data_IF_985244750879
#
_entry.id   IF_985244750879
#
_cell.length_a   1.000
_cell.length_b   1.000
_cell.length_c   1.000
_cell.angle_alpha   90.00
_cell.angle_beta   90.00
_cell.angle_gamma   90.00
#
_symmetry.space_group_name_H-M   'P 1'
#
loop_
_entity.id
_entity.type
_entity.pdbx_description
1 polymer ?
#
# COMPACT_ATOMS: atom_id res chain seq x y z
N UNK A 1 50.55 9.62 58.39
CA UNK A 1 49.53 10.59 58.55
C UNK A 1 50.02 10.37 56.77
N UNK A 2 49.49 9.87 55.83
CA UNK A 2 49.68 9.81 54.08
C UNK A 2 48.28 10.20 53.55
N UNK A 3 47.31 11.04 52.96
CA UNK A 3 46.28 10.76 52.49
C UNK A 3 46.82 10.17 50.89
N UNK A 4 45.86 9.14 50.84
CA UNK A 4 45.63 8.65 49.39
C UNK A 4 44.90 9.05 48.37
N UNK A 5 45.12 10.01 47.61
CA UNK A 5 44.38 10.52 46.54
C UNK A 5 44.12 9.51 45.60
N UNK A 6 43.06 8.51 45.56
CA UNK A 6 42.63 7.91 44.15
C UNK A 6 41.70 8.85 42.89
N UNK A 7 42.24 9.59 42.07
CA UNK A 7 41.84 9.91 40.71
C UNK A 7 40.90 9.10 40.11
N UNK A 8 39.42 9.05 40.13
CA UNK A 8 38.40 8.29 39.65
C UNK A 8 38.58 9.12 38.15
N UNK A 9 39.12 8.04 36.91
CA UNK A 9 38.72 8.04 35.72
C UNK A 9 37.52 8.08 35.03
N UNK A 10 36.71 8.97 34.94
CA UNK A 10 35.14 8.72 34.34
C UNK A 10 35.59 8.52 32.74
N UNK A 11 35.21 7.26 32.26
CA UNK A 11 35.34 7.00 30.97
C UNK A 11 33.83 7.64 30.70
N UNK A 12 33.50 8.69 29.85
CA UNK A 12 32.33 8.79 29.48
C UNK A 12 32.33 8.30 27.56
N UNK A 13 31.92 7.46 28.11
CA UNK A 13 31.30 6.39 26.62
C UNK A 13 30.30 7.35 26.00
N UNK A 14 30.43 8.18 24.68
CA UNK A 14 29.75 8.17 23.76
C UNK A 14 28.92 7.88 23.06
N UNK A 15 27.64 7.28 23.36
CA UNK A 15 26.44 6.77 22.92
C UNK A 15 26.27 7.67 21.79
N UNK A 16 26.24 7.24 20.46
CA UNK A 16 26.20 7.84 19.22
C UNK A 16 24.75 7.51 19.05
N UNK A 17 24.09 8.34 19.48
CA UNK A 17 22.36 7.68 19.04
C UNK A 17 21.97 7.89 18.26
N UNK A 18 22.01 7.38 16.70
CA UNK A 18 22.07 7.50 15.37
C UNK A 18 19.97 8.20 15.54
N UNK A 19 20.15 8.92 15.97
CA UNK A 19 18.83 9.83 15.73
C UNK A 19 18.15 9.38 13.99
N UNK A 20 17.50 8.30 14.23
CA UNK A 20 16.40 8.30 12.91
C UNK A 20 15.43 9.66 13.01
N UNK A 21 15.81 10.82 12.21
CA UNK A 21 14.61 11.17 12.06
C UNK A 21 13.30 10.41 11.59
N UNK A 22 13.05 9.85 12.29
CA UNK A 22 11.07 9.55 11.55
C UNK A 22 10.41 10.62 11.40
N UNK A 23 9.95 11.36 10.32
CA UNK A 23 9.34 12.37 10.20
C UNK A 23 8.19 11.23 10.34
N UNK A 24 7.26 11.59 11.51
CA UNK A 24 5.78 11.04 11.39
C UNK A 24 5.30 11.47 10.92
N UNK A 25 4.84 10.48 9.87
CA UNK A 25 3.48 11.16 8.81
C UNK A 25 2.39 10.92 9.98
N UNK A 26 1.69 12.33 10.08
CA UNK A 26 0.47 12.33 10.83
C UNK A 26 -0.54 11.94 9.21
N UNK A 27 -1.31 10.79 10.04
CA UNK A 27 -2.14 9.91 9.01
C UNK A 27 -2.71 8.95 10.17
N UNK A 28 -4.30 8.54 9.17
CA UNK A 28 -4.58 7.27 9.80
C UNK A 28 -3.52 6.31 9.68
N UNK A 29 -3.34 5.02 10.78
CA UNK A 29 -2.82 3.82 10.70
C UNK A 29 -4.29 3.12 10.59
N UNK A 30 -3.78 1.82 9.29
CA UNK A 30 -4.40 0.52 9.78
C UNK A 30 -3.88 -0.27 10.23
N UNK A 31 -3.94 -0.79 11.21
CA UNK A 31 -3.16 -2.31 11.63
C UNK A 31 -4.26 -3.48 11.75
N UNK A 32 -3.43 -4.38 10.96
CA UNK A 32 -3.74 -6.11 11.01
C UNK A 32 -3.01 -7.25 11.59
N UNK A 33 -3.31 -7.65 12.65
CA UNK A 33 -3.15 -8.27 13.02
C UNK A 33 -3.46 -9.87 12.97
N UNK A 34 -4.45 -10.24 11.94
CA UNK A 34 -5.53 -11.51 12.01
C UNK A 34 -5.91 -11.98 13.86
N UNK A 35 -5.63 -11.46 14.46
CA UNK A 35 -6.35 -11.95 16.09
C UNK A 35 -7.42 -12.48 15.77
N UNK A 36 -8.64 -11.68 14.89
CA UNK A 36 -10.26 -12.34 14.68
C UNK A 36 -10.15 -12.59 12.70
N UNK A 37 -11.23 -13.13 12.38
CA UNK A 37 -11.43 -13.40 10.79
C UNK A 37 -10.78 -12.21 10.20
N UNK A 38 -10.02 -11.71 9.09
CA UNK A 38 -9.99 -10.54 8.55
C UNK A 38 -11.47 -10.44 7.77
N UNK A 39 -11.97 -11.26 7.19
CA UNK A 39 -13.23 -10.89 6.45
C UNK A 39 -14.51 -10.44 7.30
N UNK A 40 -14.27 -9.88 8.49
CA UNK A 40 -14.99 -9.48 9.39
C UNK A 40 -14.99 -8.13 9.51
N UNK A 41 -13.67 -7.90 8.42
CA UNK A 41 -13.16 -6.32 8.87
C UNK A 41 -12.71 -5.65 7.40
N UNK A 42 -13.77 -5.67 6.64
CA UNK A 42 -13.67 -5.25 4.99
C UNK A 42 -12.15 -6.12 3.86
N UNK A 43 -11.52 -6.87 4.57
CA UNK A 43 -10.49 -7.91 3.99
C UNK A 43 -11.60 -8.17 2.97
N UNK A 44 -11.01 -8.69 1.64
CA UNK A 44 -12.54 -9.70 0.79
C UNK A 44 -10.65 -10.48 -0.08
N UNK A 45 -11.32 -12.37 -0.32
CA UNK A 45 -10.70 -12.15 -1.20
C UNK A 45 -10.95 -11.47 -2.69
N UNK A 46 -10.00 -11.79 -3.84
CA UNK A 46 -10.18 -11.59 -5.50
C UNK A 46 -9.64 -12.51 -6.13
N UNK A 47 -10.69 -13.69 -6.90
CA UNK A 47 -9.84 -14.01 -7.80
C UNK A 47 -10.23 -15.62 -7.25
N UNK A 48 -8.67 -16.66 -7.16
CA UNK A 48 -8.93 -17.85 -6.06
C UNK A 48 -8.57 -17.87 -4.74
N UNK A 49 -9.89 -17.60 -4.07
CA UNK A 49 -10.17 -17.57 -2.20
C UNK A 49 -9.25 -18.80 -2.01
N UNK A 50 -8.72 -19.96 -2.83
CA UNK A 50 -8.44 -20.81 -1.87
C UNK A 50 -6.91 -21.05 -1.49
N UNK A 51 -6.46 -19.87 -1.89
CA UNK A 51 -5.02 -19.46 -1.66
C UNK A 51 -4.52 -18.78 -0.43
N UNK A 52 -5.96 -18.25 0.11
CA UNK A 52 -5.56 -17.09 1.41
C UNK A 52 -6.33 -18.08 2.51
N UNK A 53 -5.68 -18.51 3.13
CA UNK A 53 -6.58 -19.20 5.10
C UNK A 53 -6.09 -18.82 5.59
N UNK A 54 -6.99 -18.01 6.41
CA UNK A 54 -6.95 -17.13 7.87
C UNK A 54 -6.63 -18.60 8.83
N UNK A 55 -5.51 -18.40 9.75
CA UNK A 55 -5.47 -19.41 10.67
C UNK A 55 -5.64 -19.07 12.07
N UNK A 56 -6.62 -19.51 12.51
CA UNK A 56 -7.14 -18.87 13.55
C UNK A 56 -6.84 -19.28 15.47
N UNK A 57 -5.88 -20.38 15.10
CA UNK A 57 -4.59 -20.62 16.17
C UNK A 57 -3.83 -19.82 16.01
N UNK A 58 -2.61 -19.84 15.21
CA UNK A 58 -1.42 -19.04 15.00
C UNK A 58 -1.72 -17.70 14.62
N UNK A 59 -3.19 -17.44 14.66
CA UNK A 59 -3.54 -15.73 14.66
C UNK A 59 -2.81 -14.70 12.88
N UNK A 60 -2.61 -15.86 11.65
CA UNK A 60 -2.03 -15.29 10.99
C UNK A 60 -2.81 -15.53 9.48
N UNK A 61 -2.26 -15.20 8.60
CA UNK A 61 -2.37 -15.40 6.85
C UNK A 61 -1.38 -16.51 6.28
N UNK A 62 -2.03 -17.82 6.17
CA UNK A 62 -1.09 -18.66 5.26
C UNK A 62 -1.77 -18.33 4.03
N UNK A 63 -0.81 -18.43 3.48
CA UNK A 63 -0.71 -18.13 1.57
C UNK A 63 -0.56 -19.17 0.59
N UNK A 64 -1.19 -19.36 -0.10
CA UNK A 64 -0.30 -20.44 -1.48
C UNK A 64 -0.12 -19.76 -2.21
N UNK A 65 0.80 -19.24 -2.93
CA UNK A 65 1.48 -18.66 -4.44
C UNK A 65 1.43 -19.68 -5.26
N UNK A 66 0.71 -19.96 -5.94
CA UNK A 66 0.41 -20.69 -6.96
C UNK A 66 0.73 -20.04 -8.65
N UNK A 67 1.56 -20.11 -9.07
CA UNK A 67 1.70 -19.03 -10.88
C UNK A 67 0.57 -20.02 -11.99
N UNK A 68 0.30 -21.32 -11.42
CA UNK A 68 -0.99 -22.08 -12.46
C UNK A 68 -2.07 -21.49 -12.40
N UNK A 69 -2.63 -20.81 -11.31
CA UNK A 69 -4.07 -20.17 -10.65
C UNK A 69 -3.50 -19.06 -11.36
N UNK A 70 -5.35 -18.16 -11.59
CA UNK A 70 -5.68 -16.78 -12.55
C UNK A 70 -4.65 -15.66 -11.49
N UNK A 71 -4.75 -14.55 -11.58
CA UNK A 71 -4.52 -13.55 -10.66
C UNK A 71 -5.51 -13.49 -9.37
N UNK A 72 -4.70 -13.32 -8.24
CA UNK A 72 -5.82 -13.77 -7.19
C UNK A 72 -5.05 -12.40 -6.11
N UNK A 73 -5.86 -11.89 -5.42
CA UNK A 73 -5.85 -10.84 -4.08
C UNK A 73 -5.79 -11.16 -2.93
N UNK A 74 -5.91 -10.92 -1.73
CA UNK A 74 -6.25 -10.86 -0.73
C UNK A 74 -6.70 -9.54 -0.03
N UNK A 75 -7.59 -8.55 -0.38
CA UNK A 75 -7.28 -7.06 -0.84
C UNK A 75 -8.45 -6.52 0.94
N UNK A 76 -7.62 -5.25 0.89
CA UNK A 76 -8.15 -4.16 1.49
C UNK A 76 -8.28 -2.88 1.64
N UNK A 77 -9.51 -2.44 1.21
CA UNK A 77 -9.80 -1.42 0.15
C UNK A 77 -8.94 0.13 1.18
N UNK A 78 -8.38 0.87 1.10
CA UNK A 78 -8.06 2.29 1.34
C UNK A 78 -9.27 2.88 1.74
N UNK A 79 -9.01 4.17 2.66
CA UNK A 79 -10.07 4.99 3.32
C UNK A 79 -10.50 5.78 1.77
N UNK A 80 -9.37 6.02 1.27
CA UNK A 80 -9.11 7.17 -0.24
C UNK A 80 -8.57 6.61 -0.77
N UNK A 81 -7.94 7.17 -2.07
CA UNK A 81 -6.80 6.76 -3.48
C UNK A 81 -5.66 7.59 -2.67
N UNK A 82 -4.47 7.28 -3.00
CA UNK A 82 -3.59 7.36 -2.82
C UNK A 82 -2.86 8.13 -4.44
N UNK A 83 -2.19 9.02 -4.39
CA UNK A 83 -0.80 9.44 -5.53
C UNK A 83 0.03 9.46 -5.27
N UNK A 84 0.85 10.05 -6.49
CA UNK A 84 2.49 10.30 -6.07
C UNK A 84 2.36 11.71 -5.50
N UNK A 85 1.22 12.30 -4.93
CA UNK A 85 1.75 14.04 -4.26
C UNK A 85 0.84 13.56 -2.19
N UNK A 86 0.59 12.31 -2.34
CA UNK A 86 0.65 11.86 -1.07
C UNK A 86 1.36 10.93 -0.43
N UNK A 87 1.62 11.45 0.94
CA UNK A 87 3.16 10.53 1.77
C UNK A 87 2.26 9.28 2.18
N UNK A 88 2.50 8.38 2.19
CA UNK A 88 2.15 6.83 2.63
C UNK A 88 3.55 6.23 3.35
N UNK A 89 3.18 5.36 3.81
CA UNK A 89 3.59 3.71 4.35
C UNK A 89 3.17 2.99 4.70
N UNK A 90 2.92 1.39 4.41
CA UNK A 90 3.27 0.49 4.80
C UNK A 90 4.47 -0.67 5.30
N UNK A 91 4.01 -1.37 5.89
CA UNK A 91 4.80 -2.29 6.52
C UNK A 91 4.06 -3.90 7.07
N UNK A 92 5.31 -5.11 6.82
CA UNK A 92 3.69 -6.37 6.82
C UNK A 92 5.35 -7.28 6.99
N UNK A 93 4.52 -8.37 7.89
CA UNK A 93 5.43 -9.89 8.23
C UNK A 93 5.48 -10.90 6.88
N UNK A 94 6.71 -11.08 6.73
CA UNK A 94 6.31 -13.00 5.91
C UNK A 94 7.57 -13.23 6.49
N UNK A 95 7.16 -14.80 5.91
CA UNK A 95 7.64 -16.22 6.63
C UNK A 95 7.27 -16.75 5.28
N UNK A 96 8.20 -17.00 4.09
CA UNK A 96 8.11 -18.12 2.98
C UNK A 96 8.58 -19.60 4.30
N UNK A 97 7.52 -20.77 4.47
CA UNK A 97 7.71 -22.02 4.35
C UNK A 97 8.26 -22.68 3.34
N UNK A 98 7.97 -22.54 1.81
CA UNK A 98 8.68 -23.36 0.98
C UNK A 98 8.22 -22.90 -0.14
N UNK A 99 9.43 -22.38 -1.26
CA UNK A 99 9.42 -22.28 -2.58
C UNK A 99 9.93 -23.33 -3.76
N UNK A 100 9.52 -23.08 -4.66
CA UNK A 100 9.75 -23.82 -5.73
C UNK A 100 9.45 -23.05 -7.06
N UNK A 101 10.81 -23.10 -8.55
CA UNK A 101 10.59 -22.12 -9.20
C UNK A 101 10.70 -23.06 -10.84
N UNK A 102 10.23 -22.77 -11.51
CA UNK A 102 10.00 -23.92 -12.95
C UNK A 102 8.96 -25.27 -12.40
N UNK A 103 8.40 -24.98 -11.55
CA UNK A 103 7.21 -26.48 -11.44
C UNK A 103 6.61 -26.65 -12.81
N UNK A 104 6.18 -26.33 -13.77
CA UNK A 104 6.31 -26.36 -14.95
C UNK A 104 7.02 -26.19 -16.15
N UNK A 105 7.50 -27.58 -16.82
CA UNK A 105 8.55 -27.45 -17.58
C UNK A 105 8.88 -26.63 -18.55
N UNK A 106 9.90 -25.91 -18.49
CA UNK A 106 10.28 -24.84 -19.21
C UNK A 106 10.15 -23.19 -18.90
N UNK A 107 9.38 -23.14 -17.88
CA UNK A 107 8.72 -21.87 -17.55
C UNK A 107 10.18 -21.41 -16.51
N UNK A 108 10.12 -20.06 -16.47
CA UNK A 108 10.83 -19.32 -15.46
C UNK A 108 10.16 -18.53 -14.61
N UNK A 109 10.59 -18.41 -12.81
CA UNK A 109 10.10 -17.77 -12.37
C UNK A 109 10.01 -16.01 -12.72
N UNK A 110 9.26 -15.18 -12.66
CA UNK A 110 9.25 -13.98 -12.55
C UNK A 110 8.21 -13.00 -11.34
N UNK A 111 7.72 -12.18 -11.65
CA UNK A 111 6.75 -11.41 -10.60
C UNK A 111 5.44 -12.21 -10.01
N UNK A 112 5.38 -13.11 -9.58
CA UNK A 112 3.80 -14.02 -9.58
C UNK A 112 3.80 -13.63 -7.91
N UNK A 113 4.91 -13.16 -6.65
CA UNK A 113 4.29 -13.20 -5.45
C UNK A 113 4.51 -11.20 -5.32
N UNK A 114 3.58 -10.66 -4.54
CA UNK A 114 4.02 -9.14 -4.28
C UNK A 114 2.68 -8.74 -3.37
N UNK A 115 3.42 -7.92 -2.51
CA UNK A 115 2.68 -7.27 -1.29
C UNK A 115 2.72 -5.76 -1.24
N UNK A 116 1.62 -5.22 -1.01
CA UNK A 116 1.47 -3.64 -1.23
C UNK A 116 0.04 -3.13 -1.93
N UNK A 117 0.39 -1.84 -2.41
CA UNK A 117 -0.39 -1.14 -3.09
C UNK A 117 -0.85 -1.47 -4.50
N UNK A 118 -2.14 -1.41 -4.66
CA UNK A 118 -2.75 -1.55 -6.07
C UNK A 118 -3.68 -0.49 -6.31
N UNK A 119 -3.86 -0.44 -7.38
CA UNK A 119 -5.16 0.10 -7.85
C UNK A 119 -6.41 -1.20 -8.26
N UNK A 120 -7.66 -1.59 -7.41
CA UNK A 120 -8.71 -2.49 -7.70
C UNK A 120 -9.09 -2.27 -9.02
N UNK A 121 -9.25 -1.34 -9.91
CA UNK A 121 -9.96 -1.39 -11.01
C UNK A 121 -9.10 -2.06 -12.36
N UNK A 122 -7.86 -1.42 -12.13
CA UNK A 122 -6.73 -2.09 -12.49
C UNK A 122 -6.29 -3.37 -12.71
N UNK A 123 -6.04 -3.91 -11.18
CA UNK A 123 -5.96 -5.14 -10.98
C UNK A 123 -7.00 -6.76 -11.28
N UNK A 124 -8.31 -6.01 -11.10
CA UNK A 124 -9.81 -6.68 -11.66
C UNK A 124 -9.52 -7.11 -12.89
N UNK A 125 -9.29 -6.25 -13.72
CA UNK A 125 -9.14 -6.32 -15.14
C UNK A 125 -8.67 -7.50 -16.23
N UNK A 126 -9.44 -7.30 -16.84
CA UNK A 126 -9.58 -9.28 -17.62
C UNK A 126 -7.98 -9.65 -18.48
N UNK A 127 -7.55 -8.34 -18.45
CA UNK A 127 -6.24 -7.98 -19.33
C UNK A 127 -5.14 -7.51 -18.07
N UNK A 128 -5.08 -7.08 -17.23
CA UNK A 128 -4.54 -6.68 -16.46
C UNK A 128 -3.31 -7.98 -16.06
N UNK A 129 -2.04 -7.63 -16.93
CA UNK A 129 -1.04 -7.92 -16.70
C UNK A 129 0.40 -7.18 -15.51
N UNK A 130 1.32 -8.17 -14.45
CA UNK A 130 2.26 -7.44 -13.49
C UNK A 130 3.24 -7.68 -14.63
N UNK A 131 3.56 -7.83 -15.66
CA UNK A 131 4.70 -8.26 -16.26
C UNK A 131 5.17 -6.94 -16.95
N UNK A 132 5.86 -7.19 -17.81
CA UNK A 132 6.24 -5.75 -18.48
C UNK A 132 5.63 -4.77 -19.83
N UNK A 133 4.48 -5.42 -20.22
CA UNK A 133 3.85 -4.87 -21.16
C UNK A 133 2.78 -3.65 -21.03
N UNK A 134 2.80 -2.48 -21.53
CA UNK A 134 1.71 -1.51 -21.41
C UNK A 134 0.60 -1.99 -21.17
N UNK A 135 0.12 -1.16 -19.91
CA UNK A 135 -1.71 -1.87 -19.50
C UNK A 135 -1.64 -0.95 -18.41
N UNK A 136 -3.13 -1.51 -17.56
CA UNK A 136 -2.68 -0.45 -16.66
C UNK A 136 -2.14 -0.94 -15.55
N UNK A 137 -1.38 -0.51 -14.50
CA UNK A 137 -0.84 -0.93 -13.31
C UNK A 137 -1.14 -0.19 -12.16
N UNK A 138 -0.74 0.79 -11.74
CA UNK A 138 -0.56 1.35 -10.55
C UNK A 138 -0.36 0.60 -9.30
N UNK A 139 1.01 0.11 -9.03
CA UNK A 139 1.19 -0.26 -8.08
C UNK A 139 2.31 -0.04 -7.18
N UNK A 140 2.70 -0.20 -6.06
CA UNK A 140 3.87 -0.24 -5.12
C UNK A 140 3.82 -0.98 -4.42
N UNK A 141 4.31 -2.30 -4.15
CA UNK A 141 4.90 -3.47 -4.14
C UNK A 141 5.77 -3.81 -3.68
N UNK A 142 5.85 -4.67 -2.77
CA UNK A 142 7.56 -5.15 -2.64
C UNK A 142 6.99 -6.55 -3.37
N UNK A 143 8.04 -6.76 -4.71
CA UNK A 143 7.73 -8.03 -5.61
C UNK A 143 8.62 -9.18 -5.43
N UNK A 144 8.42 -10.38 -5.11
CA UNK A 144 9.57 -11.62 -5.15
C UNK A 144 9.80 -12.13 -6.30
N UNK A 145 10.88 -12.19 -6.98
CA UNK A 145 11.30 -12.70 -8.30
C UNK A 145 11.88 -14.11 -7.64
N UNK A 146 11.44 -15.06 -8.37
CA UNK A 146 12.23 -16.37 -8.43
C UNK A 146 12.75 -16.52 -10.00
N UNK A 147 13.72 -17.06 -9.79
CA UNK A 147 14.70 -17.17 -11.41
C UNK A 147 14.68 -18.54 -11.62
N UNK A 148 14.50 -19.48 -12.72
CA UNK A 148 14.79 -20.69 -13.02
C UNK A 148 16.27 -21.22 -12.17
N UNK A 149 15.81 -22.57 -11.28
CA UNK A 149 17.15 -22.90 -10.88
C UNK A 149 17.65 -22.10 -9.60
N UNK A 150 17.15 -21.14 -9.66
CA UNK A 150 17.22 -20.70 -8.32
C UNK A 150 17.11 -21.15 -6.93
N UNK A 151 18.21 -21.22 -5.83
CA UNK A 151 17.57 -22.21 -4.65
C UNK A 151 17.23 -20.87 -3.50
N UNK A 152 16.99 -19.71 -3.92
CA UNK A 152 16.92 -18.67 -3.35
C UNK A 152 16.12 -17.84 -3.97
N UNK A 153 14.94 -17.00 -2.93
CA UNK A 153 14.05 -16.04 -4.15
C UNK A 153 14.31 -14.64 -3.40
N UNK A 154 14.46 -13.29 -4.52
CA UNK A 154 14.80 -12.27 -4.15
C UNK A 154 13.29 -11.38 -4.56
N UNK A 155 13.89 -10.41 -3.35
CA UNK A 155 12.30 -9.64 -2.94
C UNK A 155 13.08 -8.27 -3.34
N UNK A 156 12.43 -7.77 -4.41
CA UNK A 156 12.70 -6.36 -4.86
C UNK A 156 11.32 -4.86 -4.44
N UNK A 157 11.42 -3.77 -4.32
CA UNK A 157 10.31 -3.39 -4.23
C UNK A 157 10.03 -2.24 -5.41
N UNK A 158 9.18 -2.06 -6.42
CA UNK A 158 8.51 -1.23 -7.56
C UNK A 158 7.69 -0.34 -7.41
N UNK A 159 7.34 1.05 -8.21
CA UNK A 159 6.54 1.84 -8.11
C UNK A 159 6.36 1.83 -9.48
N UNK A 160 4.94 1.46 -10.11
CA UNK A 160 4.49 1.13 -11.35
C UNK A 160 3.24 2.09 -11.77
N UNK A 161 3.68 3.15 -12.58
CA UNK A 161 2.42 4.66 -13.07
C UNK A 161 1.11 3.80 -13.54
N UNK A 162 0.23 4.37 -13.72
CA UNK A 162 -0.91 4.04 -14.68
C UNK A 162 -1.07 3.44 -15.55
N UNK A 163 -0.02 3.88 -16.37
CA UNK A 163 0.14 3.17 -17.88
C UNK A 163 1.11 2.15 -18.10
N UNK A 164 1.75 1.56 -17.17
CA UNK A 164 2.28 0.52 -16.92
C UNK A 164 3.72 0.67 -17.61
N UNK A 165 3.62 2.14 -18.53
CA UNK A 165 5.21 2.22 -19.39
C UNK A 165 5.94 2.95 -18.29
N UNK A 166 7.64 2.99 -18.75
CA UNK A 166 8.66 3.62 -18.29
C UNK A 166 8.62 5.13 -18.19
N UNK A 167 9.07 5.70 -17.46
CA UNK A 167 10.04 5.13 -16.10
C UNK A 167 8.96 4.97 -14.87
N UNK A 168 9.40 3.22 -14.20
CA UNK A 168 9.27 2.75 -12.90
C UNK A 168 9.90 3.70 -12.00
N UNK A 169 9.31 3.26 -10.64
CA UNK A 169 10.62 3.74 -9.94
C UNK A 169 10.33 1.94 -9.54
N UNK A 170 12.10 1.91 -9.21
CA UNK A 170 12.71 0.57 -8.43
C UNK A 170 13.67 0.63 -7.92
N UNK A 171 14.19 -0.11 -6.82
CA UNK A 171 15.23 -0.06 -5.90
C UNK A 171 16.51 -1.43 -7.09
N UNK A 172 17.53 -0.89 -7.09
CA UNK A 172 18.98 -1.52 -7.22
C UNK A 172 19.45 -2.37 -6.71
N UNK A 173 18.56 -2.38 -5.43
CA UNK A 173 18.81 -3.53 -4.23
C UNK A 173 17.63 -5.04 -4.16
N UNK A 174 18.26 -5.78 -4.06
CA UNK A 174 17.44 -7.38 -3.94
C UNK A 174 17.56 -7.98 -2.32
N UNK A 175 16.46 -8.44 -2.10
CA UNK A 175 16.34 -9.42 -0.61
C UNK A 175 16.84 -10.57 -1.26
N UNK A 176 17.26 -11.43 -0.64
CA UNK A 176 17.47 -13.05 -1.03
C UNK A 176 16.66 -13.38 0.76
N UNK A 177 15.40 -13.57 0.08
CA UNK A 177 14.76 -14.58 1.37
C UNK A 177 15.05 -16.43 1.49
N UNK A 178 15.40 -16.63 3.08
CA UNK A 178 15.52 -17.85 3.14
C UNK A 178 13.97 -18.23 3.82
N UNK A 179 13.96 -19.86 3.78
CA UNK A 179 12.49 -20.38 4.18
C UNK A 179 12.85 -20.38 5.63
N UNK A 180 11.54 -20.72 5.80
CA UNK A 180 11.47 -20.42 7.34
C UNK A 180 12.10 -19.54 8.33
N UNK A 181 12.33 -18.34 7.30
CA UNK A 181 12.77 -17.18 8.07
C UNK A 181 12.15 -16.30 8.34
N UNK A 182 11.75 -15.15 9.66
CA UNK A 182 11.09 -14.01 9.49
C UNK A 182 11.47 -12.62 8.82
N UNK A 183 10.42 -12.01 8.07
CA UNK A 183 11.11 -10.88 7.86
C UNK A 183 10.09 -9.76 8.40
N UNK A 184 10.58 -8.78 8.36
CA UNK A 184 9.74 -7.51 8.73
C UNK A 184 10.19 -6.57 7.47
N UNK A 185 9.13 -6.01 6.73
CA UNK A 185 8.78 -5.32 5.38
C UNK A 185 8.32 -3.95 5.68
N UNK A 186 9.17 -2.64 5.11
CA UNK A 186 8.91 -1.36 5.34
C UNK A 186 8.98 -0.56 4.40
N UNK A 187 7.96 0.04 3.85
CA UNK A 187 8.05 1.15 2.78
C UNK A 187 7.14 2.32 2.71
N UNK A 188 8.21 3.37 2.82
CA UNK A 188 7.96 5.15 3.45
C UNK A 188 8.10 5.43 2.18
N UNK A 189 6.72 6.23 1.47
CA UNK A 189 7.15 7.17 0.37
C UNK A 189 6.26 8.86 0.70
N UNK A 190 7.76 9.38 0.29
CA UNK A 190 7.68 11.10 0.37
C UNK A 190 7.20 11.84 -0.73
N UNK A 191 6.43 12.63 -0.68
CA UNK A 191 5.77 13.01 -1.59
C UNK A 191 6.91 14.08 -1.72
N UNK A 192 7.22 14.92 -1.49
CA UNK A 192 7.85 16.10 -1.54
C UNK A 192 8.83 16.24 -1.99
N UNK A 193 10.12 14.40 -1.52
CA UNK A 193 11.08 14.31 -2.14
C UNK A 193 10.84 13.18 -2.85
N UNK A 194 9.58 13.00 -3.41
CA UNK A 194 9.16 12.00 -4.46
C UNK A 194 10.31 10.46 -4.30
N UNK A 195 10.55 10.10 -3.22
CA UNK A 195 11.24 9.35 -3.16
C UNK A 195 10.50 8.56 -2.11
N UNK A 196 10.82 6.78 -2.42
CA UNK A 196 10.55 6.09 -1.70
C UNK A 196 11.54 5.31 -0.45
N UNK A 197 11.31 5.22 0.65
CA UNK A 197 12.69 4.43 1.41
C UNK A 197 11.91 2.83 1.99
N UNK A 198 13.05 2.10 1.97
CA UNK A 198 13.04 0.66 2.18
C UNK A 198 13.19 0.36 3.52
N UNK A 199 13.27 -0.29 4.40
CA UNK A 199 13.94 -0.77 5.06
C UNK A 199 13.29 -2.62 5.41
N UNK A 200 13.93 -3.26 5.65
CA UNK A 200 13.98 -4.57 6.55
C UNK A 200 14.52 -5.12 8.33
N UNK A 201 14.18 -5.91 8.47
CA UNK A 201 14.27 -6.93 9.62
C UNK A 201 14.41 -8.51 9.25
N UNK A 202 15.77 -8.67 9.62
CA UNK A 202 15.46 -10.60 8.81
C UNK A 202 15.56 -11.07 11.08
N UNK A 203 14.39 -11.86 11.55
CA UNK A 203 14.90 -12.41 12.65
C UNK A 203 14.77 -10.98 13.98
N UNK A 204 14.35 -10.05 13.41
CA UNK A 204 14.28 -8.75 14.15
C UNK A 204 15.57 -8.33 14.12
N UNK A 205 16.49 -8.67 13.13
CA UNK A 205 17.72 -7.80 13.32
C UNK A 205 18.09 -7.09 12.08
N UNK A 206 18.36 -5.63 12.06
CA UNK A 206 18.41 -4.97 10.86
C UNK A 206 19.23 -6.11 9.37
N UNK A 207 18.59 -5.78 8.21
CA UNK A 207 18.61 -6.33 7.38
C UNK A 207 19.59 -5.66 6.24
N UNK A 208 20.07 -5.85 4.93
CA UNK A 208 21.05 -4.90 3.95
C UNK A 208 20.32 -3.92 3.52
N UNK A 209 21.26 -2.46 4.17
CA UNK A 209 20.89 -1.43 3.31
C UNK A 209 20.17 -1.39 1.84
N UNK A 210 18.81 -1.16 1.75
CA UNK A 210 18.38 -0.65 0.24
C UNK A 210 18.46 0.45 -0.60
N UNK A 211 18.41 0.71 -1.63
CA UNK A 211 18.45 1.62 -2.32
C UNK A 211 17.27 2.19 -2.40
N UNK A 212 17.28 3.91 -2.28
CA UNK A 212 15.71 4.76 -2.12
C UNK A 212 15.03 4.21 -3.41
N UNK A 213 14.23 4.42 -4.01
CA UNK A 213 13.30 4.58 -5.50
C UNK A 213 12.78 5.76 -5.18
N UNK A 214 14.28 6.79 -6.09
CA UNK A 214 13.72 8.41 -6.67
C UNK A 214 12.34 8.30 -7.95
N UNK A 215 11.65 8.56 -7.88
CA UNK A 215 10.68 8.72 -9.04
C UNK A 215 11.35 10.03 -9.53
N UNK A 216 11.57 10.05 -11.01
CA UNK A 216 11.29 11.04 -12.12
C UNK A 216 10.73 11.69 -12.47
N UNK A 217 10.09 13.02 -12.39
CA UNK A 217 9.78 14.58 -12.46
C UNK A 217 8.68 13.63 -13.66
N UNK A 218 8.89 12.63 -14.15
CA UNK A 218 7.65 12.30 -15.47
C UNK A 218 6.88 11.18 -15.12
N UNK A 219 7.32 10.82 -13.45
CA UNK A 219 5.95 9.73 -13.24
C UNK A 219 4.82 10.81 -12.54
N UNK A 220 3.93 10.72 -13.13
CA UNK A 220 2.82 11.66 -12.73
C UNK A 220 1.12 11.29 -13.12
N UNK A 221 1.48 9.88 -13.03
CA UNK A 221 0.50 9.23 -13.46
C UNK A 221 0.23 7.88 -12.50
N UNK A 222 -0.60 7.89 -11.37
CA UNK A 222 -0.15 7.19 -10.38
C UNK A 222 -1.49 7.23 -9.51
N UNK A 223 -2.01 6.21 -9.28
CA UNK A 223 -3.39 5.70 -8.28
C UNK A 223 -3.26 4.53 -7.47
N UNK A 224 -3.42 4.77 -6.11
CA UNK A 224 -3.68 3.06 -5.47
C UNK A 224 -5.06 3.69 -4.81
N UNK A 225 -5.61 2.44 -4.40
CA UNK A 225 -6.85 2.72 -3.28
C UNK A 225 -7.09 1.35 -2.59
N UNK A 226 -6.22 0.26 -2.81
CA UNK A 226 -5.90 -1.05 -2.02
C UNK A 226 -4.98 -1.27 -1.75
N UNK A 227 -4.38 -1.89 -0.03
CA UNK A 227 -3.95 -3.11 -0.19
C UNK A 227 -4.00 -4.19 -0.30
N UNK A 228 -3.12 -4.77 -0.93
CA UNK A 228 -3.22 -6.09 -1.60
C UNK A 228 -1.83 -7.12 -1.30
N UNK A 229 -2.36 -8.66 -0.47
CA UNK A 229 -1.35 -9.82 -0.80
C UNK A 229 -2.02 -10.73 -2.36
N UNK A 230 -0.75 -10.46 -3.19
CA UNK A 230 -1.24 -10.50 -4.18
C UNK A 230 -0.37 -12.07 -4.76
N UNK A 231 -1.36 -13.07 -5.49
CA UNK A 231 -0.71 -14.27 -6.30
C UNK A 231 -0.85 -13.73 -7.92
N UNK A 232 0.49 -13.46 -8.46
CA UNK A 232 0.46 -13.17 -10.03
C UNK A 232 0.27 -14.63 -11.00
N UNK A 233 -1.11 -14.70 -12.12
CA UNK A 233 -0.78 -15.54 -12.96
C UNK A 233 0.54 -15.96 -13.75
N UNK A 234 0.69 -17.15 -13.94
CA UNK A 234 2.20 -17.35 -14.87
C UNK A 234 1.54 -16.89 -16.29
N UNK A 235 0.24 -17.68 -16.53
CA UNK A 235 -0.23 -17.25 -17.85
C UNK A 235 -0.71 -15.80 -18.24
N UNK A 236 -0.57 -14.94 -17.36
CA UNK A 236 -0.68 -13.78 -17.36
C UNK A 236 0.33 -12.78 -17.87
N UNK A 237 1.16 -13.31 -17.49
CA UNK A 237 2.80 -12.57 -17.82
C UNK A 237 2.90 -12.56 -19.25
N UNK A 238 4.25 -11.79 -19.26
CA UNK A 238 4.93 -11.65 -20.41
C UNK A 238 5.70 -13.29 -21.07
N UNK A 239 5.14 -13.53 -22.12
CA UNK A 239 5.89 -14.72 -22.54
C UNK A 239 7.07 -14.88 -22.63
N UNK A 240 8.15 -13.86 -22.66
CA UNK A 240 9.22 -14.28 -22.26
C UNK A 240 9.81 -14.26 -20.33
N UNK A 241 8.68 -13.73 -19.67
CA UNK A 241 9.29 -14.10 -18.01
C UNK A 241 8.01 -14.49 -17.58
N UNK A 242 6.84 -15.09 -18.54
CA UNK A 242 6.21 -16.19 -17.90
C UNK A 242 6.57 -17.29 -17.18
N UNK A 243 6.60 -17.14 -15.49
CA UNK A 243 6.72 -18.01 -14.57
C UNK A 243 5.94 -19.63 -13.89
N UNK A 244 6.22 -19.84 -13.45
CA UNK A 244 6.15 -21.26 -13.17
C UNK A 244 6.70 -21.33 -11.01
N UNK A 245 5.71 -20.51 -10.41
CA UNK A 245 6.20 -20.73 -9.09
C UNK A 245 5.06 -20.92 -8.39
N UNK A 246 5.48 -21.74 -7.36
CA UNK A 246 4.30 -22.72 -6.18
C UNK A 246 5.22 -22.15 -4.75
N UNK A 247 4.81 -21.54 -4.02
CA UNK A 247 5.26 -21.15 -3.12
C UNK A 247 4.32 -21.26 -1.92
N UNK A 248 4.58 -21.43 -0.23
CA UNK A 248 3.64 -21.43 0.73
C UNK A 248 4.68 -20.40 1.45
N UNK A 249 3.74 -20.11 2.74
CA UNK A 249 4.16 -19.03 4.05
C UNK A 249 2.99 -18.81 4.52
N UNK A 250 3.15 -17.18 5.13
CA UNK A 250 2.16 -17.05 5.98
C UNK A 250 2.88 -15.28 6.47
N UNK A 251 1.14 -14.36 5.84
CA UNK A 251 2.00 -12.59 6.26
C UNK A 251 1.09 -12.70 7.63
N UNK A 252 1.54 -11.59 8.19
CA UNK A 252 0.95 -10.75 9.45
C UNK A 252 1.52 -9.41 9.73
N UNK A 253 1.04 -8.84 10.63
CA UNK A 253 1.40 -7.76 11.58
C UNK A 253 1.98 -6.59 10.48
N UNK A 254 0.32 -6.45 9.30
CA UNK A 254 0.37 -5.46 8.29
C UNK A 254 -0.53 -3.91 9.36
N UNK A 255 1.01 -2.87 8.55
CA UNK A 255 0.26 -1.62 9.25
C UNK A 255 0.23 -0.73 8.31
N UNK A 256 -0.48 0.36 7.96
CA UNK A 256 -0.57 0.79 6.52
C UNK A 256 -1.25 2.37 7.00
N UNK A 257 -0.32 3.34 7.04
CA UNK A 257 -0.65 4.81 7.70
C UNK A 257 -0.44 5.35 5.89
N UNK A 258 -1.77 6.38 6.13
CA UNK A 258 -2.47 7.07 4.49
C UNK A 258 -2.62 8.51 5.73
N UNK A 259 -2.44 9.70 4.22
CA UNK A 259 -2.86 11.20 4.90
C UNK A 259 -4.05 10.73 5.34
N UNK A 260 -4.62 11.76 6.56
CA UNK A 260 -5.66 11.57 7.13
C UNK A 260 -6.67 12.57 6.30
N UNK A 261 -7.58 11.72 5.99
CA UNK A 261 -8.98 12.28 5.00
C UNK A 261 -9.32 13.98 5.73
N UNK A 262 -9.61 14.88 5.17
CA UNK A 262 -9.73 16.23 5.27
C UNK A 262 -10.58 15.91 6.78
N UNK A 263 -10.79 16.63 7.51
CA UNK A 263 -11.51 17.16 9.00
C UNK A 263 -12.91 17.93 8.50
N UNK A 264 -13.76 17.48 7.81
CA UNK A 264 -14.94 18.36 7.56
C UNK A 264 -15.70 19.48 8.22
N UNK A 265 -15.13 20.54 8.72
CA UNK A 265 -15.67 21.79 9.06
C UNK A 265 -16.70 22.24 8.49
N UNK A 266 -17.65 21.72 8.71
CA UNK A 266 -18.84 22.40 7.88
C UNK A 266 -19.86 23.64 8.61
N UNK A 267 -19.94 24.25 7.67
CA UNK A 267 -20.91 25.78 8.31
C UNK A 267 -22.09 25.83 7.76
N UNK A 268 -23.24 25.52 8.26
CA UNK A 268 -24.37 25.85 7.45
C UNK A 268 -24.67 27.18 6.93
N UNK A 269 -24.81 27.16 5.92
CA UNK A 269 -25.41 28.36 5.14
C UNK A 269 -26.95 28.23 4.83
N UNK A 270 -27.47 29.60 4.44
CA UNK A 270 -28.96 29.52 3.81
C UNK A 270 -28.66 28.87 2.45
N UNK A 271 -29.35 27.52 2.02
CA UNK A 271 -29.21 26.83 0.88
C UNK A 271 -27.81 26.10 0.83
N UNK A 272 -27.06 25.80 1.53
CA UNK A 272 -25.39 25.15 1.56
C UNK A 272 -24.80 25.36 2.59
N UNK A 273 -23.39 25.08 2.50
CA UNK A 273 -22.46 24.55 3.29
C UNK A 273 -21.16 25.52 2.88
N UNK A 274 -20.37 26.23 4.02
CA UNK A 274 -18.93 26.58 3.75
C UNK A 274 -18.15 25.40 4.33
N UNK A 275 -17.03 24.89 3.85
CA UNK A 275 -15.97 23.82 4.58
C UNK A 275 -14.45 24.67 3.97
N UNK A 276 -13.60 23.95 5.15
CA UNK A 276 -12.13 24.10 4.79
C UNK A 276 -11.53 22.80 3.96
N UNK A 277 -11.89 23.48 2.54
CA UNK A 277 -11.17 22.39 1.34
C UNK A 277 -9.79 22.51 1.30
N UNK A 278 -9.48 21.15 1.10
CA UNK A 278 -8.29 20.61 0.81
C UNK A 278 -7.59 20.74 -0.83
N UNK A 279 -6.87 21.38 -1.33
CA UNK A 279 -6.67 21.03 -2.30
C UNK A 279 -6.40 19.75 -3.15
N UNK A 280 -6.76 19.43 -4.58
CA UNK A 280 -7.04 18.41 -4.94
C UNK A 280 -7.87 17.19 -5.07
N UNK A 281 -9.18 17.57 -3.79
CA UNK A 281 -9.72 16.70 -3.17
C UNK A 281 -11.29 17.71 -3.76
N UNK A 282 -12.13 16.42 -4.19
CA UNK A 282 -13.68 16.47 -4.80
C UNK A 282 -14.24 16.72 -3.70
N UNK A 283 -15.39 17.50 -4.27
CA UNK A 283 -16.08 17.59 -2.67
C UNK A 283 -17.64 17.30 -3.56
N UNK A 284 -18.34 16.87 -3.20
CA UNK A 284 -20.03 16.61 -3.40
C UNK A 284 -20.91 17.04 -2.20
N UNK A 285 -21.54 17.99 -2.77
CA UNK A 285 -22.78 18.36 -1.41
C UNK A 285 -23.87 17.73 -2.09
N UNK A 286 -24.12 16.54 -1.24
CA UNK A 286 -25.87 15.91 -1.04
C UNK A 286 -27.09 16.35 -0.36
N UNK A 287 -28.29 16.76 -0.73
CA UNK A 287 -29.31 17.09 -0.19
C UNK A 287 -30.57 15.77 -0.14
N UNK A 288 -31.38 15.70 1.16
CA UNK A 288 -32.21 14.70 1.77
C UNK A 288 -33.56 15.74 2.21
N UNK A 289 -34.79 15.09 1.61
CA UNK A 289 -35.76 15.83 2.58
C UNK A 289 -35.90 14.77 3.64
N UNK A 290 -35.40 13.11 3.43
CA UNK A 290 -36.06 12.24 4.49
C UNK A 290 -34.75 11.57 5.63
N UNK A 291 -33.22 12.14 4.88
CA UNK A 291 -32.75 11.53 5.24
C UNK A 291 -31.76 9.96 4.84
N UNK A 292 -32.54 9.50 4.33
CA UNK A 292 -32.63 7.96 3.25
C UNK A 292 -32.29 8.00 1.77
N UNK A 293 -32.92 9.10 1.23
CA UNK A 293 -32.94 9.62 -0.34
C UNK A 293 -32.03 10.65 -0.68
N UNK A 294 -31.06 10.52 -1.32
CA UNK A 294 -29.57 11.58 -0.98
C UNK A 294 -29.88 11.86 -2.46
N UNK A 295 -29.87 13.31 -3.01
CA UNK A 295 -29.20 13.41 -4.36
C UNK A 295 -28.45 14.46 -4.36
N UNK A 296 -27.23 14.57 -5.27
CA UNK A 296 -26.34 15.41 -5.57
C UNK A 296 -26.80 16.82 -6.46
N UNK A 297 -26.23 17.92 -5.46
CA UNK A 297 -26.73 19.06 -5.78
C UNK A 297 -25.46 20.19 -6.30
N UNK A 298 -23.89 20.18 -5.88
CA UNK A 298 -23.49 20.35 -6.66
C UNK A 298 -22.23 18.99 -6.29
N UNK A 299 -21.27 19.87 -7.08
CA UNK A 299 -19.72 18.81 -6.81
C UNK A 299 -18.88 20.01 -7.72
N UNK A 300 -17.56 19.81 -6.54
CA UNK A 300 -16.35 20.54 -7.30
C UNK A 300 -14.66 20.50 -6.64
N UNK A 301 -13.83 20.60 -7.48
CA UNK A 301 -12.49 20.00 -7.09
C UNK A 301 -11.75 21.01 -6.37
N UNK A 302 -11.37 20.96 -5.12
CA UNK A 302 -10.69 21.83 -4.75
C UNK A 302 -9.16 22.21 -5.34
N UNK A 303 -8.71 23.15 -6.17
CA UNK A 303 -7.61 23.65 -6.60
C UNK A 303 -6.60 23.64 -6.34
N UNK A 304 -6.78 24.87 -4.74
CA UNK A 304 -5.93 25.38 -3.65
C UNK A 304 -7.18 24.46 -1.87
N UNK A 305 -5.78 25.00 -1.19
CA UNK A 305 -6.19 24.56 0.27
C UNK A 305 -7.18 25.94 0.68
N UNK A 306 -8.39 26.09 1.15
CA UNK A 306 -8.61 27.72 1.35
C UNK A 306 -10.50 26.91 1.90
N UNK A 307 -11.33 27.67 2.04
CA UNK A 307 -12.87 28.07 2.34
C UNK A 307 -13.23 27.62 1.12
N UNK A 308 -13.95 26.98 1.09
CA UNK A 308 -15.25 26.24 -0.23
C UNK A 308 -16.18 26.48 0.60
N UNK A 309 -17.40 27.51 -0.42
CA UNK A 309 -19.17 27.56 -0.13
C UNK A 309 -19.26 26.35 -1.76
N UNK A 310 -20.07 25.40 -1.12
CA UNK A 310 -21.33 24.42 -1.93
C UNK A 310 -22.48 24.96 -1.79
N UNK A 311 -23.17 25.01 -2.96
CA UNK A 311 -24.61 25.70 -2.66
C UNK A 311 -25.56 24.74 -3.51
N UNK A 312 -26.43 24.28 -3.17
CA UNK A 312 -27.91 24.31 -3.68
C UNK A 312 -28.48 24.87 -4.85
N UNK A 313 -28.43 24.89 -6.00
CA UNK A 313 -29.06 25.30 -7.81
C UNK A 313 -30.39 25.19 -7.09
N UNK A 314 -31.04 24.58 -6.68
CA UNK A 314 -32.35 24.61 -6.40
C UNK A 314 -32.82 25.24 -5.63
N UNK A 315 -33.11 26.51 -6.27
CA UNK A 315 -33.40 27.69 -5.92
C UNK A 315 -35.02 27.22 -5.50
N UNK A 316 -35.68 26.62 -4.20
CA UNK A 316 -37.14 26.49 -4.34
C UNK A 316 -37.54 26.67 -2.70
N UNK A 317 -38.47 26.45 -2.26
CA UNK A 317 -39.27 26.14 -0.79
C UNK A 317 -39.08 25.32 -0.45
N UNK A 318 -38.01 24.16 0.19
CA UNK A 318 -38.29 22.87 0.44
C UNK A 318 -38.23 22.73 2.31
N UNK A 319 -39.48 22.92 3.00
CA UNK A 319 -39.93 22.78 4.34
C UNK A 319 -38.70 22.10 5.22
N UNK A 320 -37.84 21.28 4.93
CA UNK A 320 -36.57 20.65 5.91
C UNK A 320 -35.77 19.88 4.49
N UNK A 321 -34.34 20.52 4.55
CA UNK A 321 -33.27 20.36 3.95
C UNK A 321 -32.29 19.54 4.80
N UNK A 322 -31.88 18.66 4.45
CA UNK A 322 -30.85 18.05 5.18
C UNK A 322 -29.68 18.12 4.25
N UNK A 323 -28.38 18.47 4.35
CA UNK A 323 -26.96 18.24 3.38
C UNK A 323 -26.11 17.45 4.18
N UNK A 324 -25.70 16.79 3.37
CA UNK A 324 -23.95 16.42 3.97
C UNK A 324 -22.78 16.34 2.47
N UNK A 325 -21.95 16.26 3.60
CA UNK A 325 -21.09 16.53 1.90
C UNK A 325 -20.26 15.49 2.32
N UNK A 326 -19.67 14.86 0.76
CA UNK A 326 -18.92 13.98 0.78
C UNK A 326 -17.41 14.03 0.22
N UNK A 327 -16.39 14.00 0.98
CA UNK A 327 -15.41 14.70 0.08
C UNK A 327 -14.37 13.10 -0.78
N UNK A 328 -14.32 13.20 -1.84
CA UNK A 328 -13.26 12.06 -2.68
C UNK A 328 -12.20 12.46 -3.11
N UNK A 329 -10.82 11.84 -2.51
CA UNK A 329 -9.82 12.05 -2.99
C UNK A 329 -9.55 11.35 -4.34
N UNK A 330 -9.93 11.85 -5.79
CA UNK A 330 -9.93 11.49 -7.21
C UNK A 330 -8.56 10.69 -7.26
#
# INVERSE_FOLDING_TARGET
>A
MTTFLQKCRSIVSAVIGLACLETQLSGDTIEETFTTDPTLRDWRPWGDASLFHWDATEQRLNVTWDSARPNSFFALPLPGSLTANDDFRFAFDLTLESHAVSVLAGQAGTFQIATGLIRKNDALATNYSRGSFPGPKNTVEWTWFGEAGAVSASLSPVMIPSDGRLPWGYADSYVTLETGRHYHFELAYSSTHRTARMSMLSDGQPGPQLTDIVLPANFTRFQVDTFAISNYSGAGQNPLYAGSVLARGWIDNISITVPEPPILRLRARDGGVNLDALAGWRYTLEASGNLTDWSTVAETQASQTAPLDLWDPRDGWFPVQFYRVVAIRP
#
